data_IF_988404000557
#
_entry.id   IF_988404000557
#
_cell.length_a   1.000
_cell.length_b   1.000
_cell.length_c   1.000
_cell.angle_alpha   90.00
_cell.angle_beta   90.00
_cell.angle_gamma   90.00
#
_symmetry.space_group_name_H-M   'P 1'
#
loop_
_entity.id
_entity.type
_entity.pdbx_description
1 polymer ?
#
# COMPACT_ATOMS: atom_id res chain seq x y z
N UNK A 1 -16.87 -20.78 9.56
CA UNK A 1 -15.52 -21.22 10.28
C UNK A 1 -14.36 -20.47 9.52
N UNK A 2 -14.54 -20.21 8.29
CA UNK A 2 -13.66 -19.49 7.38
C UNK A 2 -13.23 -18.25 7.06
N UNK A 3 -13.69 -17.21 7.86
CA UNK A 3 -13.71 -15.99 8.26
C UNK A 3 -13.01 -15.54 9.08
N UNK A 4 -12.86 -16.70 10.20
CA UNK A 4 -12.00 -16.52 11.48
C UNK A 4 -10.45 -16.46 10.77
N UNK A 5 -10.45 -17.23 9.73
CA UNK A 5 -9.15 -17.86 9.29
C UNK A 5 -8.41 -16.49 8.13
N UNK A 6 -9.43 -15.40 7.90
CA UNK A 6 -8.98 -14.77 7.22
C UNK A 6 -8.49 -13.22 7.97
N UNK A 7 -9.34 -13.22 9.18
CA UNK A 7 -9.56 -12.15 10.63
C UNK A 7 -7.68 -12.40 10.84
N UNK A 8 -7.57 -13.67 11.34
CA UNK A 8 -6.06 -14.08 11.55
C UNK A 8 -5.06 -13.74 10.62
N UNK A 9 -4.93 -13.97 9.98
CA UNK A 9 -4.31 -14.06 8.50
C UNK A 9 -4.11 -12.36 8.21
N UNK A 10 -5.01 -11.58 8.22
CA UNK A 10 -5.00 -10.13 7.80
C UNK A 10 -4.24 -9.57 8.86
N UNK A 11 -4.26 -10.07 10.27
CA UNK A 11 -3.72 -9.56 12.07
C UNK A 11 -2.65 -10.12 11.83
N UNK A 12 -1.76 -11.21 10.96
CA UNK A 12 -0.59 -11.25 11.06
C UNK A 12 0.60 -10.25 10.36
N UNK A 13 -0.28 -9.59 9.28
CA UNK A 13 0.56 -8.97 8.20
C UNK A 13 0.71 -7.84 8.82
N UNK A 14 1.96 -7.20 8.93
CA UNK A 14 2.50 -6.04 9.93
C UNK A 14 1.77 -4.70 8.95
N UNK A 15 1.14 -3.82 10.34
CA UNK A 15 0.50 -2.67 9.83
C UNK A 15 0.79 -1.71 8.46
N UNK A 16 2.09 -1.51 8.22
CA UNK A 16 3.01 -1.09 7.19
C UNK A 16 2.71 -2.11 5.58
N UNK A 17 2.47 -3.29 6.09
CA UNK A 17 1.70 -3.56 4.67
C UNK A 17 0.60 -3.65 4.18
N UNK A 18 -0.22 -3.06 5.07
CA UNK A 18 -1.61 -3.03 4.94
C UNK A 18 -2.09 -2.34 3.74
N UNK A 19 -1.65 -0.93 3.28
CA UNK A 19 -1.57 -0.82 2.41
C UNK A 19 -0.93 -1.26 0.60
N UNK A 20 -0.35 -2.64 0.95
CA UNK A 20 -0.21 -3.20 0.17
C UNK A 20 -0.83 -4.32 -0.07
N UNK A 21 -1.38 -4.69 0.73
CA UNK A 21 -2.65 -6.07 0.03
C UNK A 21 -3.05 -5.64 -0.77
N UNK A 22 -3.84 -6.44 -1.65
CA UNK A 22 -4.71 -6.73 -2.68
C UNK A 22 -5.58 -8.23 -2.55
N UNK A 23 -6.71 -7.58 -2.56
CA UNK A 23 -7.68 -8.54 -1.94
C UNK A 23 -8.41 -9.09 -3.43
N UNK A 24 -8.34 -10.42 -3.76
CA UNK A 24 -9.14 -10.93 -4.61
C UNK A 24 -10.27 -11.66 -4.57
N UNK A 25 -11.32 -10.92 -4.85
CA UNK A 25 -12.75 -12.35 -4.95
C UNK A 25 -12.86 -13.32 -5.66
N UNK A 26 -14.28 -13.77 -5.90
CA UNK A 26 -14.53 -14.88 -6.10
C UNK A 26 -14.65 -14.45 -7.59
N UNK A 27 -15.02 -13.36 -8.04
CA UNK A 27 -15.20 -12.82 -9.44
C UNK A 27 -14.03 -12.56 -10.22
N UNK A 28 -12.79 -12.84 -9.62
CA UNK A 28 -11.29 -12.29 -9.86
C UNK A 28 -11.24 -10.80 -10.13
N UNK A 29 -12.09 -10.13 -9.44
CA UNK A 29 -11.87 -8.48 -9.15
C UNK A 29 -10.61 -8.55 -8.00
N UNK A 30 -9.74 -7.63 -7.97
CA UNK A 30 -8.73 -7.22 -7.44
C UNK A 30 -8.88 -5.88 -6.60
N UNK A 31 -8.87 -5.46 -5.34
CA UNK A 31 -9.01 -4.45 -4.86
C UNK A 31 -7.15 -4.14 -4.14
N UNK A 32 -7.27 -3.32 -4.57
CA UNK A 32 -5.81 -2.84 -4.03
C UNK A 32 -6.33 -1.88 -2.52
N UNK A 33 -5.89 -2.58 -1.77
CA UNK A 33 -6.22 -1.74 -0.02
C UNK A 33 -5.40 -0.77 -0.15
N UNK A 34 -5.79 0.37 0.12
CA UNK A 34 -5.52 1.74 0.53
C UNK A 34 -5.34 2.27 1.93
N UNK A 35 -6.05 1.65 2.87
CA UNK A 35 -6.76 2.32 3.94
C UNK A 35 -7.31 0.56 4.61
N UNK A 36 -7.39 0.17 5.30
CA UNK A 36 -7.55 -0.53 6.02
C UNK A 36 -8.23 -0.51 7.96
N UNK A 37 -9.51 0.12 7.50
CA UNK A 37 -10.47 0.82 8.85
C UNK A 37 -11.09 -0.60 10.12
N UNK A 38 -11.30 -1.87 9.57
CA UNK A 38 -12.06 -2.90 10.52
C UNK A 38 -11.96 -3.87 9.81
N UNK A 39 -11.77 -5.18 11.34
CA UNK A 39 -11.81 -6.58 10.62
C UNK A 39 -13.11 -6.66 11.78
N UNK A 40 -14.65 -7.14 10.71
CA UNK A 40 -15.33 -7.56 12.01
C UNK A 40 -15.74 -9.19 11.03
N UNK A 41 -16.44 -9.36 12.46
CA UNK A 41 -16.78 -11.38 12.49
C UNK A 41 -16.98 -11.56 10.82
N UNK A 42 -18.33 -11.09 9.30
CA UNK A 42 -18.37 -11.13 8.46
C UNK A 42 -17.82 -10.29 7.43
N UNK A 43 -16.97 -9.68 7.68
CA UNK A 43 -17.01 -8.67 6.79
C UNK A 43 -15.65 -8.17 7.12
N UNK A 44 -14.53 -7.53 6.13
CA UNK A 44 -14.06 -6.29 6.27
C UNK A 44 -14.44 -4.91 5.45
N UNK A 45 -13.73 -3.82 6.67
CA UNK A 45 -13.95 -2.60 6.10
C UNK A 45 -12.68 -1.75 5.33
N UNK A 46 -12.65 -1.16 4.19
CA UNK A 46 -11.56 -0.75 4.23
C UNK A 46 -11.50 0.09 2.95
N UNK A 47 -10.91 1.49 2.55
CA UNK A 47 -11.21 1.88 1.58
C UNK A 47 -9.86 1.46 0.52
N UNK A 48 -10.32 1.35 -0.80
CA UNK A 48 -9.37 0.62 -1.83
C UNK A 48 -9.67 1.35 -3.20
N UNK A 49 -8.96 0.70 -3.94
CA UNK A 49 -8.80 0.87 -5.71
C UNK A 49 -9.40 -0.36 -6.08
N UNK A 50 -10.12 -0.46 -7.28
CA UNK A 50 -10.33 -1.51 -8.23
C UNK A 50 -9.33 -1.67 -9.03
N UNK A 51 -8.89 -2.64 -9.79
CA UNK A 51 -8.17 -2.57 -10.48
C UNK A 51 -8.19 -2.37 -11.75
N UNK A 52 -7.78 -1.92 -12.80
CA UNK A 52 -8.62 -1.15 -13.56
C UNK A 52 -9.00 0.10 -13.88
N UNK A 53 -9.65 0.64 -12.45
CA UNK A 53 -10.43 1.57 -12.51
C UNK A 53 -9.21 2.98 -12.14
N UNK A 54 -9.43 3.62 -12.44
CA UNK A 54 -8.73 5.47 -12.22
C UNK A 54 -9.43 6.17 -10.62
N UNK A 55 -10.46 5.66 -10.76
CA UNK A 55 -11.47 6.30 -9.78
C UNK A 55 -10.64 6.10 -8.46
N UNK A 56 -11.01 7.03 -7.22
CA UNK A 56 -10.43 7.60 -6.30
C UNK A 56 -11.56 6.77 -4.92
N UNK A 57 -10.16 5.91 -4.36
CA UNK A 57 -10.42 5.65 -3.00
C UNK A 57 -11.93 5.61 -2.37
N UNK A 58 -12.33 3.86 -3.28
CA UNK A 58 -13.65 3.74 -2.48
C UNK A 58 -14.08 3.03 -1.38
N UNK A 59 -14.72 3.39 -0.63
CA UNK A 59 -14.94 2.53 0.89
C UNK A 59 -15.73 0.93 0.28
N UNK A 60 -14.88 0.35 0.76
CA UNK A 60 -15.29 -1.11 0.85
C UNK A 60 -16.17 -1.68 1.71
N UNK A 61 -16.97 -2.76 1.71
CA UNK A 61 -17.34 -3.56 2.89
C UNK A 61 -16.78 -5.11 1.74
N UNK A 62 -16.40 -5.77 2.19
CA UNK A 62 -15.97 -7.12 1.59
C UNK A 62 -16.18 -8.03 2.51
N UNK A 63 -17.64 -8.89 2.22
CA UNK A 63 -17.83 -10.16 3.01
C UNK A 63 -16.32 -11.27 2.75
N UNK A 64 -16.18 -12.13 3.42
CA UNK A 64 -14.84 -13.00 3.52
C UNK A 64 -15.16 -14.33 2.86
N UNK A 65 -16.46 -14.73 2.80
CA UNK A 65 -16.98 -15.83 1.92
C UNK A 65 -16.77 -14.93 0.19
N UNK A 66 -16.37 -13.96 0.06
CA UNK A 66 -16.22 -13.45 -1.23
C UNK A 66 -14.56 -13.56 -1.33
N UNK A 67 -13.52 -13.36 -0.23
CA UNK A 67 -12.48 -13.49 -0.54
C UNK A 67 -11.78 -14.40 -1.20
N UNK A 68 -10.46 -14.82 -2.21
CA UNK A 68 -10.44 -16.24 -2.56
C UNK A 68 -8.83 -15.95 -2.20
N UNK A 69 -7.91 -14.80 -2.31
CA UNK A 69 -6.71 -15.01 -1.99
C UNK A 69 -6.69 -13.27 -1.74
N UNK A 70 -5.14 -13.38 -1.47
CA UNK A 70 -4.55 -12.20 -0.07
C UNK A 70 -3.50 -11.94 -0.99
N UNK A 71 -3.07 -10.86 -1.71
CA UNK A 71 -1.47 -10.57 -2.33
C UNK A 71 -0.86 -9.70 -1.62
N UNK A 72 0.82 -9.54 -1.18
CA UNK A 72 1.47 -8.47 -1.10
C UNK A 72 2.02 -7.72 -2.05
N UNK A 73 1.39 -6.84 -2.44
CA UNK A 73 2.10 -5.64 -3.63
C UNK A 73 3.78 -5.30 -3.91
N UNK A 74 4.24 -6.22 -2.90
CA UNK A 74 5.77 -6.07 -2.49
C UNK A 74 6.42 -7.49 -2.45
N UNK A 75 7.75 -7.21 -3.34
CA UNK A 75 8.16 -8.17 -2.75
C UNK A 75 9.28 -8.44 -1.32
N UNK A 76 8.51 -9.46 -0.70
CA UNK A 76 9.32 -10.04 -0.03
C UNK A 76 9.86 -10.97 0.40
N UNK A 77 11.59 -11.02 1.55
CA UNK A 77 12.52 -11.65 1.45
C UNK A 77 11.89 -12.92 2.29
N UNK A 78 12.19 -14.30 1.86
CA UNK A 78 11.63 -15.32 2.67
C UNK A 78 11.90 -15.11 4.28
N UNK A 79 12.75 -14.30 5.00
CA UNK A 79 12.76 -14.06 6.19
C UNK A 79 11.78 -13.29 6.93
N UNK A 80 11.51 -13.03 5.99
CA UNK A 80 10.11 -11.60 6.59
C UNK A 80 9.03 -12.25 6.66
N UNK A 81 8.65 -13.01 5.96
CA UNK A 81 7.59 -13.95 5.68
C UNK A 81 6.91 -14.99 7.02
N UNK A 82 8.81 -15.72 7.08
CA UNK A 82 8.78 -16.45 8.36
C UNK A 82 8.36 -15.89 9.57
N UNK A 83 9.13 -14.83 9.37
CA UNK A 83 8.28 -13.98 11.14
C UNK A 83 7.14 -13.99 11.04
N UNK A 84 6.34 -13.04 9.85
CA UNK A 84 5.12 -13.02 9.92
C UNK A 84 4.35 -14.13 10.24
N UNK A 85 4.45 -15.21 10.62
CA UNK A 85 3.70 -16.87 10.93
C UNK A 85 4.56 -17.67 11.42
N UNK A 86 5.60 -17.31 12.20
CA UNK A 86 6.22 -18.25 13.26
C UNK A 86 5.43 -18.07 14.94
N UNK A 87 5.11 -17.24 14.87
CA UNK A 87 4.83 -16.60 16.17
C UNK A 87 3.27 -17.28 16.66
N UNK A 88 2.56 -18.34 15.87
CA UNK A 88 1.24 -19.07 16.29
C UNK A 88 1.75 -20.54 16.05
N UNK A 89 2.74 -21.47 16.00
CA UNK A 89 2.85 -22.26 16.20
C UNK A 89 3.49 -22.86 17.26
N UNK A 90 3.79 -21.91 18.36
CA UNK A 90 4.22 -22.22 19.87
C UNK A 90 3.79 -21.77 20.97
N UNK A 91 2.30 -21.58 20.83
CA UNK A 91 1.04 -21.62 21.85
C UNK A 91 0.15 -22.71 22.06
N UNK A 92 0.41 -23.54 21.88
CA UNK A 92 0.12 -24.61 22.67
C UNK A 92 1.55 -25.73 23.03
N UNK A 93 2.24 -25.12 24.14
CA UNK A 93 3.15 -26.01 25.13
C UNK A 93 2.74 -24.93 26.68
N UNK A 94 2.76 -25.99 27.32
CA UNK A 94 2.14 -25.68 28.88
C UNK A 94 3.51 -24.78 29.85
N UNK A 95 3.14 -24.22 30.51
CA UNK A 95 3.71 -23.88 31.74
C UNK A 95 5.24 -24.19 31.92
N UNK A 96 6.21 -22.86 32.48
CA UNK A 96 7.36 -23.47 33.68
C UNK A 96 8.39 -22.31 33.60
N UNK A 97 9.02 -21.91 34.42
CA UNK A 97 9.72 -21.08 34.27
C UNK A 97 10.29 -20.46 33.51
N UNK A 98 11.34 -18.85 33.81
CA UNK A 98 11.62 -18.25 34.97
C UNK A 98 12.89 -17.16 34.68
N UNK A 99 13.06 -16.52 34.25
CA UNK A 99 14.08 -16.28 34.57
C UNK A 99 13.95 -13.94 34.05
N UNK A 100 13.66 -13.29 35.14
CA UNK A 100 14.10 -12.07 34.52
C UNK A 100 15.26 -11.95 34.28
N UNK A 101 15.57 -10.36 33.68
CA UNK A 101 16.67 -9.93 33.49
C UNK A 101 17.02 -8.46 33.11
N UNK A 102 16.45 -7.50 34.02
CA UNK A 102 16.45 -6.07 34.19
C UNK A 102 18.22 -5.81 33.67
N UNK A 103 18.19 -5.25 32.39
CA UNK A 103 19.80 -4.18 32.51
C UNK A 103 19.17 -2.57 31.89
N UNK A 104 19.08 -1.87 32.85
CA UNK A 104 18.98 -0.48 33.19
C UNK A 104 20.61 -0.07 32.37
N UNK A 105 20.69 0.82 31.45
CA UNK A 105 22.16 1.34 31.13
C UNK A 105 21.63 2.68 30.47
N UNK A 106 21.61 3.95 31.13
CA UNK A 106 22.03 5.76 31.32
C UNK A 106 23.23 5.72 31.06
N UNK A 107 23.38 6.29 29.78
CA UNK A 107 24.59 7.24 29.02
C UNK A 107 23.75 8.26 28.72
N UNK A 108 24.14 9.61 30.20
CA UNK A 108 25.12 10.58 29.78
C UNK A 108 24.83 11.45 28.30
N UNK A 109 24.65 12.76 28.20
CA UNK A 109 24.45 14.01 27.50
C UNK A 109 25.87 14.31 28.16
N UNK A 110 26.54 14.64 26.41
CA UNK A 110 28.17 14.98 26.07
C UNK A 110 27.87 16.13 25.54
N UNK A 111 27.87 17.44 25.53
CA UNK A 111 27.80 18.67 24.59
C UNK A 111 28.76 18.45 23.63
N UNK A 112 28.62 19.03 22.30
CA UNK A 112 29.76 19.35 21.36
C UNK A 112 30.22 20.79 21.41
N UNK A 113 31.33 20.33 21.65
CA UNK A 113 32.63 21.89 21.35
C UNK A 113 32.72 22.35 19.57
N UNK A 114 33.08 23.69 19.86
CA UNK A 114 32.53 24.09 18.65
C UNK A 114 34.23 24.34 17.75
N UNK A 115 34.06 24.37 16.63
CA UNK A 115 35.39 24.27 15.45
C UNK A 115 34.14 25.20 14.34
N UNK A 116 35.42 26.47 13.66
CA UNK A 116 34.57 27.30 13.21
C UNK A 116 35.35 27.08 11.47
N UNK A 117 34.66 27.77 10.68
CA UNK A 117 34.56 28.10 8.88
C UNK A 117 33.94 26.70 8.15
N UNK A 118 33.48 27.79 6.81
CA UNK A 118 33.63 28.49 6.41
C UNK A 118 32.64 28.86 5.74
N UNK A 119 32.50 30.49 5.05
CA UNK A 119 31.92 31.22 4.09
C UNK A 119 31.23 30.51 3.03
N UNK A 120 30.32 29.89 2.34
CA UNK A 120 30.13 29.86 1.14
C UNK A 120 28.44 30.40 0.80
N UNK A 121 28.08 31.28 -0.03
CA UNK A 121 26.68 31.67 -0.35
C UNK A 121 26.09 30.82 -1.84
N UNK A 122 25.30 30.22 -1.87
CA UNK A 122 24.41 29.58 -2.66
C UNK A 122 24.20 28.07 -2.74
N UNK A 123 22.91 27.64 -3.10
CA UNK A 123 22.37 27.62 -4.21
C UNK A 123 21.05 27.74 -4.21
N UNK A 124 20.17 28.02 -5.53
CA UNK A 124 18.94 28.94 -5.79
C UNK A 124 17.76 27.66 -5.17
N UNK A 125 16.75 27.90 -4.47
CA UNK A 125 15.55 27.70 -4.71
C UNK A 125 15.07 27.39 -6.19
N UNK A 126 14.60 26.55 -6.76
CA UNK A 126 13.98 25.90 -7.24
C UNK A 126 12.60 25.53 -6.97
N UNK A 127 11.81 26.90 -7.28
CA UNK A 127 10.21 26.49 -6.79
C UNK A 127 10.00 25.89 -8.02
N UNK A 128 9.13 24.91 -7.56
CA UNK A 128 8.24 23.65 -8.98
C UNK A 128 7.06 24.60 -8.77
N UNK A 129 6.77 25.31 -9.83
CA UNK A 129 5.54 25.72 -10.37
C UNK A 129 4.96 24.67 -11.52
N UNK A 130 4.42 24.27 -11.29
CA UNK A 130 3.37 23.24 -11.87
C UNK A 130 3.12 24.01 -13.57
N UNK A 131 3.74 24.13 -14.64
CA UNK A 131 3.80 24.28 -15.89
C UNK A 131 2.34 23.73 -16.41
N UNK A 132 1.22 25.19 -16.87
CA UNK A 132 0.63 24.63 -17.68
C UNK A 132 1.14 24.01 -18.95
N UNK A 133 0.04 23.29 -19.22
CA UNK A 133 0.45 22.49 -20.80
C UNK A 133 0.77 23.49 -21.95
N UNK A 134 2.03 23.59 -22.38
CA UNK A 134 2.10 24.30 -23.63
C UNK A 134 1.47 24.16 -24.69
N UNK A 135 1.36 25.11 -25.42
CA UNK A 135 0.21 24.60 -26.90
C UNK A 135 0.32 23.57 -27.74
N UNK A 136 1.77 22.79 -27.66
CA UNK A 136 2.32 21.87 -28.55
C UNK A 136 1.22 20.34 -28.22
N UNK A 137 1.20 20.50 -26.98
CA UNK A 137 0.60 19.11 -26.51
C UNK A 137 -1.10 19.10 -26.72
N UNK A 138 -1.50 20.69 -26.94
CA UNK A 138 -3.28 20.82 -26.77
C UNK A 138 -3.32 20.17 -28.59
N UNK A 139 -2.34 20.91 -29.54
CA UNK A 139 -2.27 21.19 -31.43
C UNK A 139 -2.13 19.70 -31.28
N UNK A 140 -1.45 18.57 -30.93
CA UNK A 140 -1.10 16.85 -31.21
C UNK A 140 -2.29 16.33 -30.54
N UNK A 141 -3.41 16.93 -29.61
CA UNK A 141 -4.69 16.42 -28.98
C UNK A 141 -5.55 16.23 -29.80
N UNK A 142 -5.74 17.39 -30.43
CA UNK A 142 -6.83 17.64 -31.21
C UNK A 142 -6.62 17.55 -32.68
N UNK A 143 -5.14 16.90 -33.45
CA UNK A 143 -4.97 16.56 -34.69
C UNK A 143 -5.72 15.32 -34.47
N UNK A 144 -5.11 14.42 -33.20
CA UNK A 144 -5.88 12.84 -33.00
C UNK A 144 -6.95 12.62 -32.86
N UNK A 145 -8.11 13.41 -32.26
CA UNK A 145 -9.40 13.47 -31.71
C UNK A 145 -9.84 13.50 -33.51
N UNK A 146 -9.39 14.71 -34.23
CA UNK A 146 -10.46 14.70 -35.83
C UNK A 146 -9.74 13.12 -36.38
N UNK A 147 -8.46 12.97 -36.31
CA UNK A 147 -8.39 11.87 -37.45
C UNK A 147 -9.44 10.39 -36.99
N UNK A 148 -9.56 10.46 -35.45
CA UNK A 148 -10.74 9.42 -34.96
C UNK A 148 -11.95 9.73 -35.44
N UNK A 149 -12.29 10.83 -35.48
CA UNK A 149 -14.09 11.12 -36.02
C UNK A 149 -14.07 10.91 -37.71
N UNK A 150 -13.14 11.22 -38.54
CA UNK A 150 -12.99 10.65 -39.81
C UNK A 150 -13.14 9.71 -39.92
N UNK A 151 -12.21 8.75 -39.61
CA UNK A 151 -12.07 7.34 -39.44
C UNK A 151 -13.59 6.56 -39.20
N UNK A 152 -14.30 6.77 -37.98
CA UNK A 152 -15.48 6.74 -37.57
C UNK A 152 -16.65 6.72 -39.13
N UNK A 153 -16.28 7.96 -39.92
CA UNK A 153 -17.54 8.20 -40.84
C UNK A 153 -17.12 7.68 -42.18
N UNK A 154 -15.55 6.71 -42.44
CA UNK A 154 -15.29 5.76 -43.15
C UNK A 154 -15.85 4.41 -42.53
N UNK A 155 -16.17 3.80 -41.65
CA UNK A 155 -16.31 2.27 -41.51
C UNK A 155 -18.18 2.41 -41.64
N UNK A 156 -18.76 2.93 -42.03
CA UNK A 156 -20.36 3.28 -41.88
C UNK A 156 -21.16 2.89 -43.29
N UNK A 157 -20.52 2.94 -44.24
CA UNK A 157 -20.56 2.59 -45.78
C UNK A 157 -19.68 1.44 -46.77
N UNK A 158 -20.45 0.09 -46.06
CA UNK A 158 -21.03 -0.90 -46.77
C UNK A 158 -21.79 -1.76 -47.02
#
# INVERSE_FOLDING_TARGET
>A
MQNRVWIDLIRRVPAELHNQLIFVTDSKAEIAVETLFRLEDDFVVFRGRLSGTTDGGMLFLLPYDRMTAVIVARELKETDVQKMFQDSSEKETVHGSGQAKETEQDIELTPPKPSPLVDTPTPGKSVIIPRAPTDSTIAARNSLLDKLRAARHVSTGR
#
